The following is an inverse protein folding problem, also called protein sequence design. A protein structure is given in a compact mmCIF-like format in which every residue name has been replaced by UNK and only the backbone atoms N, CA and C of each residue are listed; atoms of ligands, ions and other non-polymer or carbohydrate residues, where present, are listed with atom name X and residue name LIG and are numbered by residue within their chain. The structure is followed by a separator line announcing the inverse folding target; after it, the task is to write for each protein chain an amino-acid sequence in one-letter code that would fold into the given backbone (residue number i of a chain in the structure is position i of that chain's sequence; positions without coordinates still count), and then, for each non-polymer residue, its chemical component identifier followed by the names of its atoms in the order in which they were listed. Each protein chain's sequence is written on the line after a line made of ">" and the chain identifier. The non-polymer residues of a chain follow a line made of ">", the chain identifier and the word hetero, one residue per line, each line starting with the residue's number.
data_IF_373729942215
#
_entry.id   IF_373729942215
#
_cell.length_a   1.000
_cell.length_b   1.000
_cell.length_c   1.000
_cell.angle_alpha   90.00
_cell.angle_beta   90.00
_cell.angle_gamma   90.00
#
_symmetry.space_group_name_H-M   'P 1'
#
loop_
_entity.id
_entity.type
_entity.pdbx_description
1 polymer ?
#
# COMPACT_ATOMS: atom_id res chain seq x y z
N UNK A 1 -15.04 25.13 -26.55
CA UNK A 1 -15.33 23.76 -25.89
C UNK A 1 -15.18 22.15 -25.98
N UNK A 2 -13.89 22.48 -26.51
CA UNK A 2 -13.42 20.93 -26.98
C UNK A 2 -11.78 21.09 -26.15
N UNK A 3 -11.31 21.66 -24.92
CA UNK A 3 -10.00 21.57 -24.64
C UNK A 3 -10.28 21.68 -22.78
N UNK A 4 -11.92 20.91 -22.79
CA UNK A 4 -11.80 20.10 -21.39
C UNK A 4 -12.29 18.50 -21.63
N UNK A 5 -11.39 18.03 -22.56
CA UNK A 5 -11.02 16.87 -22.50
C UNK A 5 -10.23 16.19 -21.12
N UNK A 6 -11.60 16.18 -20.08
CA UNK A 6 -11.30 16.25 -18.42
C UNK A 6 -10.64 15.17 -18.08
N UNK A 7 -9.39 15.35 -17.48
CA UNK A 7 -8.40 14.15 -16.64
C UNK A 7 -9.44 13.38 -16.16
N UNK A 8 -10.45 13.50 -15.56
CA UNK A 8 -11.37 12.85 -15.06
C UNK A 8 -11.65 11.17 -15.96
N UNK A 9 -11.61 10.82 -17.18
CA UNK A 9 -11.90 9.82 -17.61
C UNK A 9 -10.90 8.70 -17.91
N UNK A 10 -9.34 9.15 -16.92
CA UNK A 10 -8.07 7.97 -17.10
C UNK A 10 -8.37 7.05 -16.51
N UNK A 11 -9.18 6.80 -15.45
CA UNK A 11 -9.13 5.32 -14.67
C UNK A 11 -9.68 4.43 -15.65
N UNK A 12 -10.47 4.04 -16.25
CA UNK A 12 -10.85 2.96 -17.27
C UNK A 12 -9.39 2.59 -17.88
N UNK A 13 -8.39 3.31 -18.27
CA UNK A 13 -7.57 3.04 -19.96
C UNK A 13 -6.17 2.21 -18.59
N UNK A 14 -6.33 3.05 -17.29
CA UNK A 14 -5.17 2.84 -16.03
C UNK A 14 -5.64 1.16 -15.77
N UNK A 15 -7.39 0.85 -15.21
CA UNK A 15 -7.66 -0.49 -15.11
C UNK A 15 -7.58 -1.61 -15.95
N UNK A 16 -7.76 -1.44 -17.69
CA UNK A 16 -7.86 -2.15 -18.65
C UNK A 16 -6.18 -2.12 -18.51
N UNK A 17 -5.41 -1.41 -18.52
CA UNK A 17 -3.87 -1.46 -18.42
C UNK A 17 -3.47 -2.49 -17.87
N UNK A 18 -4.00 -2.45 -16.27
CA UNK A 18 -3.90 -3.26 -14.85
C UNK A 18 -4.86 -4.93 -14.96
N UNK A 19 -5.45 -4.82 -15.94
CA UNK A 19 -6.44 -6.18 -16.52
C UNK A 19 -5.07 -6.58 -17.58
N UNK A 20 -4.80 -6.30 -18.31
CA UNK A 20 -3.60 -6.55 -19.58
C UNK A 20 -2.25 -7.12 -18.93
N UNK A 21 -1.83 -6.49 -17.74
CA UNK A 21 -0.55 -7.26 -17.11
C UNK A 21 -0.82 -8.25 -16.47
N UNK A 22 -2.15 -8.20 -15.62
CA UNK A 22 -2.08 -9.56 -14.82
C UNK A 22 -2.74 -10.66 -15.37
N UNK A 23 -3.68 -10.10 -16.75
CA UNK A 23 -3.93 -11.26 -17.35
C UNK A 23 -3.86 -12.28 -17.88
N UNK A 24 -3.64 -13.78 -17.84
CA UNK A 24 -2.88 -14.35 -18.96
C UNK A 24 -3.76 -14.81 -20.26
N UNK A 25 -3.04 -13.76 -20.84
CA UNK A 25 -3.91 -14.05 -22.21
C UNK A 25 -2.39 -13.04 -23.15
N UNK A 26 -1.47 -13.45 -22.66
CA UNK A 26 -0.14 -13.14 -23.69
C UNK A 26 0.28 -14.36 -24.67
N UNK A 27 -0.41 -14.68 -24.88
CA UNK A 27 -1.41 -15.50 -26.91
C UNK A 27 -1.29 -14.19 -28.04
N UNK A 28 -0.15 -13.77 -28.66
CA UNK A 28 -0.03 -13.50 -29.64
C UNK A 28 -0.91 -15.39 -30.80
N UNK A 29 -1.88 -14.73 -31.49
CA UNK A 29 -2.87 -15.86 -32.28
C UNK A 29 -1.83 -16.65 -33.09
N UNK A 30 -0.76 -17.16 -32.72
CA UNK A 30 -0.01 -18.44 -33.00
C UNK A 30 -0.72 -19.63 -32.06
N UNK A 31 -0.82 -21.26 -32.62
CA UNK A 31 -1.85 -21.80 -32.73
C UNK A 31 -1.60 -22.57 -31.10
N UNK A 32 -0.44 -22.24 -30.26
CA UNK A 32 0.03 -22.62 -28.98
C UNK A 32 -0.66 -21.45 -27.99
N UNK A 33 -1.80 -21.84 -27.39
CA UNK A 33 -2.26 -21.10 -26.04
C UNK A 33 -0.85 -20.46 -25.51
N UNK A 34 -0.10 -20.31 -25.05
CA UNK A 34 0.61 -19.71 -24.71
C UNK A 34 0.02 -19.20 -22.64
N UNK A 35 -0.24 -19.51 -21.99
CA UNK A 35 -0.89 -18.77 -20.79
C UNK A 35 -0.49 -18.07 -20.17
N UNK A 36 0.49 -17.28 -20.56
CA UNK A 36 1.72 -16.60 -18.96
C UNK A 36 0.87 -15.17 -19.19
N UNK A 37 1.50 -14.79 -17.91
CA UNK A 37 0.80 -13.16 -17.36
C UNK A 37 2.74 -12.39 -17.70
N UNK A 38 2.63 -11.48 -17.69
CA UNK A 38 3.92 -10.75 -17.72
C UNK A 38 4.43 -10.72 -15.96
N UNK A 39 3.84 -11.24 -14.68
CA UNK A 39 4.58 -11.84 -13.79
C UNK A 39 5.25 -12.81 -13.49
N UNK A 40 5.22 -13.56 -14.65
CA UNK A 40 6.08 -15.16 -15.15
C UNK A 40 7.28 -14.81 -15.40
N UNK A 41 7.27 -13.72 -16.28
CA UNK A 41 8.73 -12.77 -16.90
C UNK A 41 9.79 -12.16 -15.53
N UNK A 42 10.45 -13.08 -15.08
CA UNK A 42 11.30 -12.87 -13.60
C UNK A 42 11.58 -11.22 -13.96
N UNK A 43 12.14 -10.64 -14.50
CA UNK A 43 12.65 -9.40 -15.04
C UNK A 43 11.60 -8.21 -14.62
N UNK A 44 10.03 -8.12 -14.99
CA UNK A 44 8.85 -7.46 -14.68
C UNK A 44 8.32 -8.07 -13.55
N UNK A 45 8.81 -9.10 -13.13
CA UNK A 45 7.74 -9.46 -11.93
C UNK A 45 7.51 -8.72 -10.56
N UNK A 46 8.97 -8.23 -9.96
CA UNK A 46 9.89 -7.43 -8.95
C UNK A 46 9.23 -5.92 -9.76
N UNK A 47 9.04 -5.52 -10.58
CA UNK A 47 8.58 -4.05 -10.66
C UNK A 47 7.56 -3.96 -11.43
N UNK A 48 6.82 -4.54 -11.67
CA UNK A 48 4.76 -4.95 -11.35
C UNK A 48 4.19 -4.81 -10.25
N UNK A 49 5.23 -5.45 -9.58
CA UNK A 49 4.78 -6.09 -7.80
C UNK A 49 5.11 -4.74 -7.02
N UNK A 50 6.43 -4.15 -6.84
CA UNK A 50 6.88 -3.06 -6.53
C UNK A 50 5.80 -1.90 -7.48
N UNK A 51 5.49 -1.39 -8.47
CA UNK A 51 4.17 -0.66 -8.86
C UNK A 51 3.38 -0.35 -7.98
N UNK A 52 2.44 -1.79 -8.46
CA UNK A 52 1.16 -2.15 -7.61
C UNK A 52 1.63 -1.48 -6.41
N UNK A 53 2.53 -1.93 -4.86
CA UNK A 53 2.51 -1.65 -4.09
C UNK A 53 2.65 -0.28 -3.78
N UNK A 54 3.73 0.54 -4.84
CA UNK A 54 3.62 2.04 -4.68
C UNK A 54 2.09 2.75 -4.77
N UNK A 55 1.22 2.17 -5.78
CA UNK A 55 0.07 2.80 -6.01
C UNK A 55 -0.70 2.65 -4.94
N UNK A 56 -0.39 1.11 -4.18
CA UNK A 56 -1.42 1.09 -3.45
C UNK A 56 -1.01 1.52 -1.78
N UNK A 57 -0.38 1.94 -1.38
CA UNK A 57 0.31 2.55 -0.37
C UNK A 57 0.75 4.15 -0.90
N UNK A 58 0.33 4.56 -2.26
CA UNK A 58 0.33 6.21 -2.26
C UNK A 58 1.66 6.80 -2.20
N UNK A 59 2.57 6.03 -2.25
CA UNK A 59 4.35 6.06 -2.04
C UNK A 59 5.15 5.87 -3.90
N UNK A 60 4.61 6.69 -4.26
CA UNK A 60 5.18 6.27 -6.12
C UNK A 60 5.87 7.76 -5.94
N UNK A 61 7.59 6.64 -6.71
CA UNK A 61 8.52 7.39 -6.37
C UNK A 61 9.27 7.88 -8.17
N UNK A 62 9.21 9.01 -8.57
CA UNK A 62 9.85 8.89 -10.48
C UNK A 62 10.38 10.35 -10.94
N UNK A 63 11.36 10.09 -11.53
CA UNK A 63 12.07 10.74 -12.04
C UNK A 63 11.25 12.00 -12.14
N UNK A 64 11.41 13.55 -11.79
CA UNK A 64 10.90 14.48 -12.01
C UNK A 64 11.56 15.56 -12.94
N UNK A 65 10.97 15.82 -13.88
CA UNK A 65 12.10 16.83 -15.03
C UNK A 65 11.35 18.31 -14.52
N UNK A 66 12.18 19.27 -14.24
CA UNK A 66 11.78 20.51 -14.33
C UNK A 66 12.52 21.52 -15.43
N UNK A 67 11.52 21.68 -16.46
CA UNK A 67 12.38 22.76 -17.33
C UNK A 67 12.13 24.22 -16.68
N UNK A 68 13.54 25.04 -16.62
CA UNK A 68 13.39 26.19 -16.37
C UNK A 68 13.01 27.35 -17.00
N UNK A 69 12.91 28.61 -16.40
CA UNK A 69 12.73 29.53 -17.62
C UNK A 69 12.89 30.23 -19.10
N UNK A 70 14.28 29.71 -18.90
CA UNK A 70 15.14 29.07 -20.25
C UNK A 70 15.22 28.73 -20.91
N UNK A 71 14.71 27.16 -20.72
CA UNK A 71 14.49 26.00 -21.47
C UNK A 71 15.58 24.85 -21.28
N UNK A 72 16.53 25.24 -19.75
CA UNK A 72 17.23 24.12 -19.37
C UNK A 72 16.37 23.45 -18.66
N UNK A 73 16.37 22.17 -18.96
CA UNK A 73 16.33 20.85 -18.14
C UNK A 73 16.87 20.16 -17.17
N UNK A 74 16.53 19.82 -15.73
CA UNK A 74 16.86 19.28 -15.01
C UNK A 74 16.35 18.11 -13.74
N UNK A 75 16.55 17.07 -13.74
CA UNK A 75 15.96 15.96 -13.47
C UNK A 75 16.21 15.57 -12.13
N UNK A 76 14.94 15.60 -11.19
CA UNK A 76 15.46 15.45 -9.76
C UNK A 76 14.50 13.49 -9.64
N UNK A 77 15.73 12.84 -9.50
CA UNK A 77 15.62 11.39 -9.92
C UNK A 77 14.77 11.16 -8.34
N UNK A 78 14.24 9.99 -8.70
CA UNK A 78 13.34 9.54 -7.84
C UNK A 78 12.53 10.36 -6.42
N UNK A 79 11.91 11.26 -6.97
CA UNK A 79 11.06 12.17 -5.80
C UNK A 79 9.50 11.76 -5.67
N UNK A 80 9.73 11.76 -4.56
CA UNK A 80 8.39 11.02 -3.81
C UNK A 80 7.26 11.95 -3.80
N UNK A 81 6.13 11.20 -4.60
CA UNK A 81 4.95 12.17 -4.78
C UNK A 81 3.62 11.24 -4.40
N UNK A 82 2.54 11.78 -3.97
CA UNK A 82 1.44 11.20 -3.76
C UNK A 82 0.51 11.14 -5.36
N UNK A 83 -0.09 10.07 -5.41
CA UNK A 83 -1.42 9.88 -6.55
C UNK A 83 -2.29 10.48 -5.68
N UNK A 84 -2.84 9.44 -4.53
CA UNK A 84 -4.67 9.64 -4.60
C UNK A 84 -4.25 10.70 -3.09
N UNK A 85 -5.64 11.45 -2.96
CA UNK A 85 -5.73 11.80 -1.69
C UNK A 85 -6.76 10.98 -0.72
N UNK A 86 -6.35 11.12 0.40
CA UNK A 86 -6.85 10.20 1.45
C UNK A 86 -8.23 10.29 1.90
N UNK A 87 -8.67 8.86 1.84
CA UNK A 87 -10.54 8.54 2.03
C UNK A 87 -11.16 9.68 2.74
N UNK A 88 -10.34 10.03 4.05
CA UNK A 88 -10.98 11.07 5.21
C UNK A 88 -11.29 12.01 3.87
N UNK A 89 -10.54 12.66 3.59
CA UNK A 89 -10.85 13.82 2.71
C UNK A 89 -11.69 13.93 1.54
N UNK A 90 -12.94 13.28 1.67
CA UNK A 90 -14.09 13.62 1.56
C UNK A 90 -14.50 15.00 1.36
N UNK A 91 -14.12 16.02 2.14
CA UNK A 91 -14.09 17.13 2.64
C UNK A 91 -12.90 17.94 2.61
N UNK A 92 -11.88 17.40 2.03
CA UNK A 92 -10.72 18.18 0.75
C UNK A 92 -11.25 18.43 -0.62
N UNK A 93 -10.67 20.28 -0.88
CA UNK A 93 -11.47 20.31 -2.17
C UNK A 93 -11.35 19.56 -3.10
N UNK A 94 -10.07 18.68 -3.15
CA UNK A 94 -9.65 17.86 -4.33
C UNK A 94 -10.08 16.34 -3.65
N UNK A 95 -10.95 15.66 -3.74
CA UNK A 95 -11.28 14.17 -3.78
C UNK A 95 -10.98 13.36 -4.82
N UNK A 96 -8.92 13.21 -4.97
CA UNK A 96 -9.20 12.93 -6.43
C UNK A 96 -8.95 10.83 -6.53
N UNK A 97 -9.65 10.36 -7.58
CA UNK A 97 -9.49 9.25 -7.92
C UNK A 97 -10.94 8.37 -7.51
N UNK A 98 -11.83 8.70 -6.75
CA UNK A 98 -12.85 7.99 -6.62
C UNK A 98 -13.86 7.90 -8.35
N UNK A 99 -14.00 6.31 -8.08
CA UNK A 99 -14.71 5.82 -9.51
C UNK A 99 -16.38 6.14 -9.15
N UNK A 100 -16.89 6.80 -9.95
CA UNK A 100 -17.92 6.94 -9.61
C UNK A 100 -19.26 5.54 -9.89
N UNK A 101 -20.58 5.30 -9.59
CA UNK A 101 -20.93 4.26 -9.99
C UNK A 101 -21.49 4.52 -11.51
N UNK A 102 -21.08 3.94 -12.60
CA UNK A 102 -22.21 4.15 -13.70
C UNK A 102 -23.39 3.94 -13.70
N UNK A 103 -24.40 5.15 -14.50
CA UNK A 103 -25.51 4.99 -14.36
C UNK A 103 -26.48 4.17 -15.14
N UNK A 104 -25.51 3.83 -15.75
CA UNK A 104 -25.98 2.38 -17.04
C UNK A 104 -25.50 1.06 -15.99
N UNK A 105 -27.00 0.96 -15.33
CA UNK A 105 -26.60 -0.50 -14.45
C UNK A 105 -25.85 -2.04 -14.93
N UNK A 106 -25.94 -1.79 -16.34
CA UNK A 106 -25.29 -3.14 -17.09
C UNK A 106 -23.96 -2.81 -17.32
N UNK A 107 -23.25 -1.45 -17.50
CA UNK A 107 -21.97 -1.09 -17.24
C UNK A 107 -21.31 -1.62 -15.86
N UNK A 108 -22.20 -1.19 -15.03
CA UNK A 108 -21.92 -1.07 -13.46
C UNK A 108 -21.31 -2.03 -12.66
N UNK A 109 -22.43 -2.88 -13.49
CA UNK A 109 -22.36 -4.69 -13.26
C UNK A 109 -21.21 -5.36 -13.63
N UNK A 110 -20.76 -4.73 -14.67
CA UNK A 110 -19.90 -5.86 -16.06
C UNK A 110 -18.72 -5.13 -15.30
N UNK A 111 -18.26 -3.80 -14.42
CA UNK A 111 -16.96 -3.42 -13.70
C UNK A 111 -17.20 -3.89 -12.90
N UNK A 112 -18.27 -4.51 -11.60
CA UNK A 112 -18.47 -4.73 -10.30
C UNK A 112 -18.07 -3.44 -9.11
N UNK A 113 -18.87 -2.29 -10.07
CA UNK A 113 -19.05 -1.06 -9.27
C UNK A 113 -20.41 -1.30 -8.85
N UNK A 114 -20.70 -1.95 -8.21
CA UNK A 114 -22.35 -1.55 -7.18
C UNK A 114 -22.44 -0.40 -6.38
N UNK A 115 -21.24 0.73 -5.91
CA UNK A 115 -20.63 1.38 -5.22
C UNK A 115 -20.36 2.40 -5.62
N UNK A 116 -19.47 4.09 -5.27
CA UNK A 116 -18.54 4.48 -5.21
C UNK A 116 -17.30 4.04 -4.48
N UNK A 117 -16.30 3.55 -5.69
CA UNK A 117 -15.41 3.08 -4.65
C UNK A 117 -14.14 3.78 -5.66
N UNK A 118 -12.56 3.68 -4.26
CA UNK A 118 -11.46 4.49 -4.75
C UNK A 118 -10.76 3.50 -5.85
N UNK A 119 -9.81 3.99 -6.42
CA UNK A 119 -8.97 3.49 -7.70
C UNK A 119 -8.46 1.98 -7.58
N UNK A 120 -7.86 2.33 -6.25
CA UNK A 120 -6.99 1.31 -5.27
C UNK A 120 -7.56 0.05 -5.11
N UNK A 121 -9.09 0.16 -4.56
CA UNK A 121 -10.35 -0.68 -4.41
C UNK A 121 -10.94 -1.62 -6.17
N UNK A 122 -10.73 -0.92 -6.98
CA UNK A 122 -11.17 -1.27 -8.02
C UNK A 122 -9.69 -2.22 -8.90
N UNK A 123 -8.77 -1.18 -8.80
CA UNK A 123 -7.20 -2.60 -9.18
C UNK A 123 -7.30 -3.41 -8.43
N UNK A 124 -7.41 -3.37 -6.80
CA UNK A 124 -7.25 -4.86 -6.27
C UNK A 124 -8.26 -5.70 -7.18
N UNK A 125 -9.62 -5.23 -7.46
CA UNK A 125 -10.87 -6.60 -7.75
C UNK A 125 -10.62 -6.98 -9.02
N UNK A 126 -9.29 -5.87 -9.99
CA UNK A 126 -9.44 -6.40 -11.10
C UNK A 126 -8.03 -7.63 -11.00
N UNK A 127 -7.14 -7.45 -10.24
CA UNK A 127 -6.11 -7.87 -10.04
C UNK A 127 -6.62 -9.92 -9.56
N UNK A 128 -7.64 -8.77 -8.67
CA UNK A 128 -8.00 -10.76 -7.72
C UNK A 128 -8.74 -11.29 -8.45
N UNK A 129 -9.83 -10.84 -9.56
CA UNK A 129 -10.69 -11.16 -10.62
C UNK A 129 -9.22 -12.36 -11.79
N UNK A 130 -8.57 -11.49 -11.74
CA UNK A 130 -7.53 -12.43 -13.12
C UNK A 130 -7.00 -13.37 -13.18
N UNK A 131 -6.18 -13.05 -11.25
CA UNK A 131 -5.23 -14.17 -10.97
C UNK A 131 -5.89 -15.21 -10.58
N UNK A 132 -7.58 -14.55 -9.63
CA UNK A 132 -7.96 -15.83 -9.01
C UNK A 132 -8.46 -17.10 -10.15
N UNK A 133 -8.67 -16.77 -11.37
CA UNK A 133 -9.00 -17.72 -12.65
C UNK A 133 -8.40 -18.74 -13.35
N UNK A 134 -6.86 -18.53 -12.70
CA UNK A 134 -5.91 -19.53 -13.98
C UNK A 134 -6.14 -21.16 -13.24
N UNK A 135 -6.19 -22.13 -13.80
CA UNK A 135 -6.26 -23.03 -13.75
C UNK A 135 -4.78 -24.08 -13.77
N UNK A 136 -3.92 -22.92 -14.76
CA UNK A 136 -2.50 -23.89 -14.92
C UNK A 136 -1.61 -23.46 -14.34
N UNK A 137 -1.51 -22.20 -13.42
CA UNK A 137 -0.86 -21.47 -12.53
C UNK A 137 -1.10 -20.69 -11.45
N UNK A 138 -1.92 -21.86 -10.88
CA UNK A 138 -2.81 -21.65 -9.35
C UNK A 138 -1.55 -21.14 -8.24
N UNK A 139 -0.77 -21.76 -8.71
CA UNK A 139 0.26 -21.87 -7.25
C UNK A 139 1.28 -20.60 -7.24
N UNK A 140 1.77 -19.82 -8.50
CA UNK A 140 2.10 -19.05 -8.98
C UNK A 140 1.56 -17.21 -8.76
N UNK A 141 0.08 -17.97 -8.98
CA UNK A 141 -1.17 -16.97 -8.50
C UNK A 141 -1.82 -16.54 -7.19
N UNK A 142 -1.64 -17.81 -6.89
CA UNK A 142 -2.24 -17.87 -5.24
C UNK A 142 -0.85 -17.21 -4.70
N UNK A 143 0.64 -17.51 -4.64
CA UNK A 143 1.34 -17.12 -3.60
C UNK A 143 1.44 -15.86 -4.12
N UNK A 144 1.30 -14.73 -5.26
CA UNK A 144 1.32 -13.56 -5.26
C UNK A 144 -0.19 -12.87 -4.72
N UNK A 145 -0.85 -13.79 -4.54
CA UNK A 145 -2.36 -12.95 -3.86
C UNK A 145 -2.28 -12.95 -2.60
N UNK A 146 -1.48 -14.10 -2.07
CA UNK A 146 -1.14 -14.39 -0.64
C UNK A 146 -0.48 -13.06 -0.20
N UNK A 147 0.35 -12.17 -0.60
CA UNK A 147 0.93 -11.30 -0.40
C UNK A 147 0.02 -9.73 -0.07
N UNK A 148 -1.08 -9.83 -0.39
CA UNK A 148 -2.50 -9.13 -0.81
C UNK A 148 -3.38 -9.44 0.11
N UNK A 149 -4.00 -10.69 0.24
CA UNK A 149 -5.06 -11.09 1.05
C UNK A 149 -4.82 -11.10 2.65
N UNK A 150 -6.02 -10.76 3.37
CA UNK A 150 -5.72 -10.49 5.09
C UNK A 150 -7.16 -11.73 5.23
N UNK A 151 -7.08 -12.01 6.38
CA UNK A 151 -7.95 -12.28 7.60
C UNK A 151 -8.81 -11.55 7.70
N UNK A 152 -10.40 -11.13 7.64
CA UNK A 152 -11.47 -10.45 8.19
C UNK A 152 -11.61 -11.04 8.85
N UNK A 153 -12.10 -10.67 10.56
CA UNK A 153 -12.79 -11.54 11.36
C UNK A 153 -13.46 -10.29 12.54
N UNK A 154 -14.54 -10.70 13.15
CA UNK A 154 -15.00 -10.16 13.92
C UNK A 154 -14.09 -9.94 15.42
N UNK A 155 -14.17 -8.55 16.06
CA UNK A 155 -13.09 -8.47 17.77
C UNK A 155 -13.43 -9.83 18.43
N UNK A 156 -14.57 -10.41 18.51
CA UNK A 156 -14.95 -10.97 19.43
C UNK A 156 -14.46 -12.72 19.41
N UNK A 157 -13.98 -13.05 17.86
CA UNK A 157 -13.18 -14.21 17.47
C UNK A 157 -12.18 -14.23 18.20
N UNK A 158 -11.68 -15.42 19.14
CA UNK A 158 -10.30 -15.53 19.01
C UNK A 158 -9.57 -15.85 18.05
N UNK A 159 -8.53 -15.41 18.39
CA UNK A 159 -7.43 -15.79 17.34
C UNK A 159 -6.54 -16.76 17.97
N UNK A 160 -6.36 -17.78 17.36
CA UNK A 160 -5.44 -19.11 16.97
C UNK A 160 -4.03 -18.21 17.03
N UNK A 161 -3.02 -18.37 18.19
CA UNK A 161 -2.09 -17.28 18.12
C UNK A 161 -0.97 -18.08 16.79
N UNK A 162 -1.03 -18.97 16.54
CA UNK A 162 -0.45 -19.82 15.16
C UNK A 162 -0.24 -19.46 13.76
N UNK A 163 0.59 -18.32 13.33
CA UNK A 163 0.49 -17.82 12.04
C UNK A 163 -0.09 -16.01 11.80
N UNK A 164 -0.43 -16.00 13.27
CA UNK A 164 -0.87 -14.62 13.35
C UNK A 164 0.67 -14.04 13.60
N UNK A 165 0.69 -13.27 12.53
CA UNK A 165 2.12 -12.21 12.36
C UNK A 165 1.03 -10.56 13.04
N UNK A 166 -0.04 -10.08 12.82
CA UNK A 166 -0.26 -9.16 13.07
C UNK A 166 -1.72 -8.68 12.98
N UNK A 167 -2.47 -7.78 13.79
CA UNK A 167 -3.72 -7.51 14.09
C UNK A 167 -3.95 -6.06 14.14
N UNK A 168 -5.33 -5.27 13.52
CA UNK A 168 -5.57 -4.12 13.87
C UNK A 168 -7.10 -4.20 13.51
N UNK A 169 -7.83 -3.91 14.66
CA UNK A 169 -9.19 -3.88 14.78
C UNK A 169 -9.40 -1.77 14.45
N UNK A 170 -10.61 -2.38 13.02
CA UNK A 170 -11.07 -1.15 12.10
C UNK A 170 -12.41 -0.98 12.56
N UNK A 171 -12.92 -0.04 13.39
CA UNK A 171 -14.36 -0.37 13.32
C UNK A 171 -14.75 -1.34 14.32
N UNK A 172 -15.87 -2.04 13.59
CA UNK A 172 -16.29 -3.60 14.42
C UNK A 172 -15.66 -4.14 13.81
N UNK A 173 -14.71 -4.66 12.82
CA UNK A 173 -14.07 -5.58 11.78
C UNK A 173 -12.65 -5.91 13.25
N UNK A 174 -12.19 -7.02 12.66
CA UNK A 174 -10.55 -7.15 12.66
C UNK A 174 -9.88 -7.59 11.67
N UNK A 175 -9.12 -6.90 11.41
CA UNK A 175 -8.14 -7.37 10.12
C UNK A 175 -6.77 -7.94 10.62
N UNK A 176 -6.69 -9.52 10.36
CA UNK A 176 -5.68 -10.10 10.65
C UNK A 176 -4.50 -10.64 9.36
N UNK A 177 -3.33 -10.27 9.88
CA UNK A 177 -2.14 -10.32 8.73
C UNK A 177 -1.36 -11.85 9.01
N UNK A 178 -1.41 -12.60 8.50
CA UNK A 178 -0.23 -14.07 8.41
C UNK A 178 0.99 -13.56 8.16
N UNK A 179 2.15 -14.30 8.57
CA UNK A 179 3.47 -14.30 8.18
C UNK A 179 3.80 -13.67 6.63
N UNK A 180 3.04 -14.37 5.41
CA UNK A 180 2.92 -14.49 4.30
C UNK A 180 2.41 -13.09 3.72
N UNK A 181 1.40 -12.34 4.34
CA UNK A 181 0.97 -10.98 4.17
C UNK A 181 1.86 -9.55 4.61
N UNK A 182 2.98 -9.94 3.93
CA UNK A 182 3.94 -8.46 3.86
C UNK A 182 3.08 -7.11 3.98
N UNK A 183 2.54 -7.00 2.76
CA UNK A 183 1.75 -5.90 3.04
C UNK A 183 0.36 -5.25 3.90
N UNK A 184 -0.05 -6.35 4.29
CA UNK A 184 -1.19 -5.92 5.35
C UNK A 184 0.06 -5.93 6.95
N UNK A 185 0.82 -6.32 7.20
CA UNK A 185 1.82 -6.68 7.98
C UNK A 185 2.43 -5.09 8.38
N UNK A 186 2.79 -4.81 7.25
CA UNK A 186 3.56 -3.19 7.06
C UNK A 186 2.55 -2.35 7.20
N UNK A 187 1.15 -2.45 6.81
CA UNK A 187 0.38 -1.23 6.79
C UNK A 187 -0.39 -1.26 8.47
N UNK A 188 -0.24 -2.42 8.86
CA UNK A 188 -0.48 -2.67 10.03
C UNK A 188 0.06 -1.87 10.86
N UNK A 189 1.82 -2.44 11.02
CA UNK A 189 2.73 -1.71 11.32
C UNK A 189 2.78 -0.50 11.85
N UNK A 190 2.78 0.41 10.46
CA UNK A 190 2.88 1.36 10.23
C UNK A 190 1.49 2.08 10.49
N UNK A 191 0.31 1.94 10.60
CA UNK A 191 -0.58 2.68 10.76
C UNK A 191 -0.83 2.36 12.39
N UNK A 192 0.11 1.70 13.44
CA UNK A 192 -0.29 1.88 14.57
C UNK A 192 0.89 2.73 14.97
N UNK A 193 2.09 2.57 14.80
CA UNK A 193 3.26 3.54 15.11
C UNK A 193 2.40 5.11 14.55
N UNK A 194 1.91 4.71 13.81
CA UNK A 194 1.32 6.30 13.60
C UNK A 194 0.11 7.11 14.56
N UNK A 195 -0.44 6.16 15.00
CA UNK A 195 -1.61 6.33 16.20
C UNK A 195 -0.76 6.73 16.87
N UNK A 196 0.32 5.78 17.24
CA UNK A 196 1.45 6.08 18.23
C UNK A 196 1.56 7.56 18.64
N UNK A 197 2.11 7.66 17.44
CA UNK A 197 3.16 9.54 17.41
C UNK A 197 2.26 10.37 17.39
N UNK A 198 1.06 9.90 17.21
CA UNK A 198 0.09 11.28 17.06
C UNK A 198 -0.21 11.51 18.21
N UNK A 199 -0.39 10.80 19.18
CA UNK A 199 -0.34 11.21 20.88
C UNK A 199 0.88 11.89 21.57
N UNK A 200 1.88 12.16 20.30
CA UNK A 200 2.90 12.84 21.28
C UNK A 200 2.72 14.04 20.73
N UNK A 201 2.79 15.62 21.12
CA UNK A 201 3.66 16.51 20.69
C UNK A 201 4.94 16.72 20.04
N UNK A 202 4.88 17.85 19.34
CA UNK A 202 6.43 18.05 18.64
C UNK A 202 7.61 18.06 19.29
N UNK A 203 7.26 18.77 20.45
CA UNK A 203 8.03 18.83 21.16
C UNK A 203 8.74 17.34 21.79
N UNK A 204 7.69 16.23 22.16
CA UNK A 204 8.16 15.55 22.87
C UNK A 204 9.00 14.48 22.01
N UNK A 205 8.11 14.44 20.49
CA UNK A 205 8.81 13.79 19.17
C UNK A 205 10.49 14.35 19.47
N UNK A 206 10.50 15.25 19.05
CA UNK A 206 11.90 15.52 19.49
C UNK A 206 12.66 15.17 20.75
N UNK A 207 12.32 15.43 21.72
CA UNK A 207 13.06 14.35 22.72
C UNK A 207 12.86 13.24 23.07
N UNK A 208 12.25 12.80 21.91
CA UNK A 208 12.23 10.85 21.94
C UNK A 208 13.27 10.74 20.88
N UNK A 209 13.41 11.73 19.83
CA UNK A 209 14.72 11.75 19.08
C UNK A 209 16.09 11.60 18.90
N UNK A 210 16.42 12.95 20.48
CA UNK A 210 17.53 12.89 20.93
C UNK A 210 18.01 12.07 22.00
N UNK A 211 17.07 11.59 22.29
CA UNK A 211 17.03 10.18 23.43
C UNK A 211 17.81 8.90 22.48
N UNK A 212 17.23 8.34 21.62
CA UNK A 212 18.04 7.64 20.74
C UNK A 212 18.69 8.11 20.12
N UNK A 213 19.51 8.91 19.61
CA UNK A 213 20.51 9.23 18.90
C UNK A 213 21.87 9.41 20.50
N UNK A 214 21.72 9.98 21.05
CA UNK A 214 22.74 9.83 22.41
C UNK A 214 22.64 8.21 23.37
N UNK A 215 21.79 6.97 23.10
CA UNK A 215 21.70 6.28 23.37
C UNK A 215 21.90 5.10 22.33
N UNK A 216 21.71 5.51 21.13
CA UNK A 216 22.58 4.51 19.93
C UNK A 216 23.85 4.90 19.76
N UNK A 217 24.93 4.31 20.23
CA UNK A 217 25.97 3.95 19.74
C UNK A 217 26.46 3.13 18.78
N UNK A 218 25.05 2.83 18.15
CA UNK A 218 25.12 1.72 17.11
C UNK A 218 24.72 2.20 16.09
N UNK A 219 25.42 2.27 15.06
CA UNK A 219 25.00 2.65 13.30
C UNK A 219 24.38 1.89 12.59
N UNK A 220 23.05 3.04 12.24
CA UNK A 220 21.66 2.16 12.26
C UNK A 220 21.43 1.48 10.27
N UNK A 221 23.10 1.80 9.89
CA UNK A 221 22.59 1.36 7.88
C UNK A 221 22.47 -0.43 7.94
N UNK A 222 22.69 -1.23 9.12
CA UNK A 222 23.00 -2.72 8.74
C UNK A 222 21.58 -3.23 9.32
N UNK A 223 20.62 -2.73 10.02
CA UNK A 223 19.56 -3.30 10.39
C UNK A 223 18.10 -3.59 9.42
N UNK A 224 18.49 -2.51 8.12
CA UNK A 224 17.51 -2.65 7.31
C UNK A 224 17.10 -4.26 6.22
N UNK A 225 18.25 -5.00 6.29
CA UNK A 225 17.95 -6.16 5.38
C UNK A 225 17.49 -7.84 6.22
N UNK A 226 17.75 -7.80 7.49
CA UNK A 226 17.43 -8.93 8.20
C UNK A 226 16.53 -8.90 9.39
N UNK A 227 15.95 -8.20 8.99
CA UNK A 227 14.22 -8.00 10.26
C UNK A 227 14.62 -8.12 11.13
N UNK A 228 15.98 -7.64 12.31
CA UNK A 228 16.78 -8.24 13.56
C UNK A 228 16.01 -6.52 14.11
N UNK A 229 15.31 -6.42 14.51
CA UNK A 229 14.71 -4.59 15.73
C UNK A 229 16.07 -4.92 16.16
N UNK A 230 16.89 -3.97 16.05
CA UNK A 230 17.74 -3.73 17.33
C UNK A 230 17.34 -3.55 18.72
N UNK A 231 17.45 -4.56 19.71
CA UNK A 231 16.91 -4.47 21.07
C UNK A 231 17.31 -3.16 21.36
N UNK A 232 16.35 -2.34 22.27
CA UNK A 232 16.03 -1.62 22.98
C UNK A 232 17.15 -1.61 24.02
N UNK A 233 17.90 -0.39 24.31
CA UNK A 233 18.92 -0.74 26.00
C UNK A 233 17.89 -1.00 26.84
N UNK A 234 17.85 -1.77 27.90
CA UNK A 234 17.08 -2.08 28.93
C UNK A 234 17.02 -1.08 29.88
N UNK A 235 18.47 0.09 29.80
CA UNK A 235 18.66 0.67 31.28
C UNK A 235 17.90 2.07 30.97
N UNK A 236 16.77 2.22 31.14
CA UNK A 236 16.37 3.53 31.96
C UNK A 236 14.57 2.95 31.97
N UNK A 237 14.11 3.89 32.91
CA UNK A 237 12.89 3.43 32.82
C UNK A 237 12.22 4.97 32.35
N UNK A 238 12.41 5.16 30.76
CA UNK A 238 12.42 6.12 30.01
C UNK A 238 10.65 6.73 29.71
N UNK A 239 10.67 7.76 30.13
CA UNK A 239 9.33 8.58 29.59
C UNK A 239 8.59 8.28 28.73
N UNK A 240 9.13 7.70 27.29
CA UNK A 240 8.63 7.12 26.54
C UNK A 240 8.87 5.11 26.51
N UNK A 241 8.95 4.78 27.36
CA UNK A 241 9.06 3.31 27.17
C UNK A 241 7.63 2.67 26.05
N UNK A 242 6.98 3.36 26.14
CA UNK A 242 5.83 2.53 25.32
C UNK A 242 6.28 2.51 23.76
N UNK A 243 7.16 3.55 23.28
CA UNK A 243 7.39 3.99 22.23
C UNK A 243 8.84 2.96 22.05
N UNK A 244 9.49 2.51 22.73
CA UNK A 244 10.89 1.99 22.74
C UNK A 244 10.74 0.58 21.37
N UNK A 245 9.64 0.20 21.28
CA UNK A 245 9.97 -0.60 19.78
C UNK A 245 9.93 -0.16 18.64
N UNK A 246 9.43 1.35 18.59
CA UNK A 246 9.47 1.86 17.55
C UNK A 246 10.86 2.60 16.94
N UNK A 247 10.82 1.76 15.56
CA UNK A 247 12.53 2.34 14.98
C UNK A 247 12.73 3.75 14.70
N UNK A 248 13.61 4.53 15.36
CA UNK A 248 14.08 5.94 14.49
C UNK A 248 13.71 6.38 13.24
N UNK A 249 13.87 5.54 12.41
CA UNK A 249 13.84 6.14 11.33
C UNK A 249 11.95 6.20 11.16
N UNK A 250 11.12 5.74 11.76
CA UNK A 250 9.65 5.87 11.54
C UNK A 250 9.14 6.79 11.84
N UNK A 251 9.92 7.53 13.18
CA UNK A 251 10.28 8.84 14.26
C UNK A 251 9.59 9.99 13.48
N UNK A 252 11.07 9.77 12.65
CA UNK A 252 11.60 10.67 11.53
C UNK A 252 10.98 11.13 10.27
N UNK A 253 10.73 9.81 9.90
CA UNK A 253 9.22 10.08 8.89
C UNK A 253 8.02 10.79 9.07
N UNK A 254 7.61 9.92 10.58
CA UNK A 254 6.78 10.84 10.74
C UNK A 254 6.55 12.22 11.22
N UNK A 255 7.88 12.96 12.05
CA UNK A 255 8.14 14.50 12.19
C UNK A 255 8.13 15.12 10.76
N UNK A 256 8.79 14.18 9.30
CA UNK A 256 8.63 15.38 7.81
C UNK A 256 7.27 15.61 7.67
N UNK A 257 5.94 14.14 8.17
CA UNK A 257 4.94 14.11 7.51
C UNK A 257 5.29 13.31 6.34
N UNK A 258 6.22 12.22 6.49
CA UNK A 258 6.37 11.46 5.10
C UNK A 258 5.97 10.31 5.58
N UNK A 259 5.49 9.48 6.86
CA UNK A 259 4.58 8.75 7.22
C UNK A 259 3.75 8.28 6.87
N UNK A 260 3.56 7.59 6.21
CA UNK A 260 1.75 7.20 5.47
C UNK A 260 0.68 7.37 6.70
N UNK A 261 -0.45 8.28 6.03
CA UNK A 261 -1.43 8.64 7.05
C UNK A 261 -2.13 7.16 7.19
N UNK A 262 -2.41 7.58 8.89
CA UNK A 262 -3.42 5.95 9.09
C UNK A 262 -4.59 5.32 8.83
N UNK A 263 -5.31 6.60 8.27
CA UNK A 263 -6.81 6.26 7.89
C UNK A 263 -6.79 5.85 6.59
N UNK A 264 -5.85 6.36 5.67
CA UNK A 264 -5.61 5.78 4.67
C UNK A 264 -4.92 3.87 4.31
N UNK A 265 -4.24 3.84 5.35
CA UNK A 265 -3.75 2.58 5.87
C UNK A 265 -4.65 1.62 6.09
N UNK A 266 -5.57 2.28 6.70
CA UNK A 266 -6.71 1.89 7.58
C UNK A 266 -7.75 1.70 6.57
N UNK A 267 -7.80 2.24 6.05
CA UNK A 267 -8.91 1.87 4.20
C UNK A 267 -8.31 0.89 3.41
N UNK A 268 -6.89 1.11 3.18
CA UNK A 268 -6.01 -0.06 2.52
C UNK A 268 -6.20 -1.31 3.17
N UNK A 269 -6.20 -1.45 4.42
CA UNK A 269 -6.73 -2.90 4.91
C UNK A 269 -8.05 -3.18 4.77
N UNK A 270 -8.79 -2.43 4.61
CA UNK A 270 -10.56 -2.90 4.43
C UNK A 270 -10.45 -3.20 2.82
N UNK A 271 -10.22 -2.78 1.84
CA UNK A 271 -9.70 -2.86 0.70
C UNK A 271 -9.24 -4.40 -0.10
N UNK A 272 -8.20 -4.96 0.98
CA UNK A 272 -7.69 -6.25 0.70
C UNK A 272 -8.63 -7.27 0.47
N UNK A 273 -7.93 -8.18 -0.28
CA UNK A 273 -8.91 -9.54 -0.54
C UNK A 273 -8.96 -10.37 0.40
N UNK A 274 -9.66 -10.75 1.00
CA UNK A 274 -10.18 -11.65 2.46
C UNK A 274 -9.65 -13.77 2.01
N UNK A 275 -8.93 -13.73 2.78
CA UNK A 275 -7.97 -15.13 2.78
C UNK A 275 -9.65 -16.16 3.21
N UNK A 276 -10.65 -16.63 2.22
CA UNK A 276 -11.34 -17.45 2.92
C UNK A 276 -10.81 -18.88 2.99
#
# INVERSE_FOLDING_TARGET
>A
YMDQIDVRGIWIDKLVAAEALFARRTGNSSFDRVEDNYLDVADLSEEISDGLISILFNNVQSDITFTDKDGGEFTVPGAPHKMFSTPDSFKSENPTHWIERPLDSGLANRLGLTREISFQEALLKIVNNTMSGSKSHWAEDRDFMDRFTILKTTKAQQLDSNGVAGFKDIGTMRVVALSENALARNAISVSTVGEMLSKLTKEQLGELVAERKTGSGANPAVALLDGSAAKPSETAASKYAAFASIPTQYIELYQKGALLDANMLNYLLTILPDSK
#
